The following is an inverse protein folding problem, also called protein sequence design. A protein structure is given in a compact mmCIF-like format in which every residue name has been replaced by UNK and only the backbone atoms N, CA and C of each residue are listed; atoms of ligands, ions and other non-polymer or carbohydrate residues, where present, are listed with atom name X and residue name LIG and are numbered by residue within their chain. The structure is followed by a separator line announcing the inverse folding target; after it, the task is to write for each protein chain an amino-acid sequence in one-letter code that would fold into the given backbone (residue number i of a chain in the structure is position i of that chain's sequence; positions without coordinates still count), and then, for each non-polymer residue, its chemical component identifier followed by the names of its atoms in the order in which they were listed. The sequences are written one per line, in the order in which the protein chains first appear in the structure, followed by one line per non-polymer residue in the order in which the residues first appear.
data_IF_177849459661
#
_entry.id   IF_177849459661
#
_cell.length_a   1.000
_cell.length_b   1.000
_cell.length_c   1.000
_cell.angle_alpha   90.00
_cell.angle_beta   90.00
_cell.angle_gamma   90.00
#
_symmetry.space_group_name_H-M   'P 1'
#
loop_
_entity.id
_entity.type
_entity.pdbx_description
1 polymer ?
#
# COMPACT_ATOMS: atom_id res chain seq x y z
N UNK A 1 -5.13 2.05 18.92
CA UNK A 1 -4.28 2.95 18.68
C UNK A 1 -4.94 4.04 17.85
N UNK A 2 -5.28 3.43 16.27
CA UNK A 2 -5.48 4.74 15.28
C UNK A 2 -6.93 5.34 15.81
N UNK A 3 -7.20 5.37 16.51
CA UNK A 3 -8.41 5.83 16.98
C UNK A 3 -8.05 7.23 18.16
N UNK A 4 -7.08 7.05 18.64
CA UNK A 4 -6.18 8.18 19.57
C UNK A 4 -6.16 9.73 18.56
N UNK A 5 -5.78 9.06 17.04
CA UNK A 5 -5.38 9.78 16.03
C UNK A 5 -6.28 10.16 14.54
N UNK A 6 -7.68 10.52 14.80
CA UNK A 6 -8.56 10.21 13.77
C UNK A 6 -8.37 11.12 12.77
N UNK A 7 -7.69 12.26 13.23
CA UNK A 7 -7.30 13.54 12.29
C UNK A 7 -5.45 13.25 11.60
N UNK A 8 -4.91 12.31 12.19
CA UNK A 8 -3.56 12.32 11.12
C UNK A 8 -4.06 12.27 9.35
N UNK A 9 -2.86 13.57 9.18
CA UNK A 9 -2.49 12.99 8.00
C UNK A 9 -1.45 12.85 7.24
N UNK A 10 -0.41 12.28 8.02
CA UNK A 10 0.74 12.25 7.46
C UNK A 10 1.39 11.03 8.96
N UNK A 11 2.04 9.79 8.43
CA UNK A 11 1.95 9.17 9.36
C UNK A 11 3.67 8.32 8.59
N UNK A 12 4.50 8.70 9.44
CA UNK A 12 5.82 8.30 9.21
C UNK A 12 6.56 7.09 10.37
N UNK A 13 6.86 5.95 9.59
CA UNK A 13 7.17 4.87 10.92
C UNK A 13 8.41 4.17 10.13
N UNK A 14 9.53 5.02 10.30
CA UNK A 14 10.97 4.63 10.08
C UNK A 14 11.42 3.56 11.04
N UNK A 15 11.57 2.50 10.90
CA UNK A 15 12.62 1.34 12.02
C UNK A 15 13.81 1.56 11.02
N UNK A 16 14.68 1.38 12.34
CA UNK A 16 15.53 1.51 11.66
C UNK A 16 16.49 -0.25 11.32
N UNK A 17 15.57 -1.15 11.21
CA UNK A 17 15.58 -2.81 10.76
C UNK A 17 14.61 -3.36 10.68
N UNK A 18 14.94 -4.09 8.78
CA UNK A 18 14.09 -4.29 7.60
C UNK A 18 13.46 -5.91 7.88
N UNK A 19 14.25 -6.78 9.05
CA UNK A 19 14.38 -8.06 9.30
C UNK A 19 12.88 -8.62 9.96
N UNK A 20 12.23 -7.37 10.46
CA UNK A 20 11.11 -7.69 11.83
C UNK A 20 10.22 -7.13 11.71
N UNK A 21 9.60 -6.37 10.26
CA UNK A 21 8.28 -5.68 10.07
C UNK A 21 7.45 -6.54 9.88
N UNK A 22 6.46 -6.93 11.03
CA UNK A 22 5.06 -7.32 10.49
C UNK A 22 3.73 -6.72 10.23
N UNK A 23 4.21 -5.58 9.73
CA UNK A 23 3.09 -4.43 9.17
C UNK A 23 2.82 -5.29 7.83
N UNK A 24 1.46 -6.02 7.40
CA UNK A 24 0.75 -5.89 6.43
C UNK A 24 0.18 -5.12 5.52
N UNK A 25 -0.26 -5.16 4.49
CA UNK A 25 -0.87 -4.43 3.21
C UNK A 25 -2.38 -4.73 4.14
N UNK A 26 -2.91 -5.59 5.19
CA UNK A 26 -4.06 -6.13 5.66
C UNK A 26 -4.19 -4.71 7.14
N UNK A 27 -2.93 -4.73 7.36
CA UNK A 27 -2.69 -3.63 8.77
C UNK A 27 -2.90 -2.59 8.50
N UNK A 28 -2.31 -1.87 7.22
CA UNK A 28 -2.81 -0.86 6.61
C UNK A 28 -4.24 -0.15 6.49
N UNK A 29 -5.20 -1.50 6.28
CA UNK A 29 -6.53 -0.99 5.94
C UNK A 29 -7.12 -0.98 7.49
N UNK A 30 -6.52 -1.29 8.59
CA UNK A 30 -6.85 -1.17 9.75
C UNK A 30 -6.47 0.13 10.17
N UNK A 31 -5.60 0.76 10.13
CA UNK A 31 -5.13 1.90 10.41
C UNK A 31 -6.17 3.05 9.73
N UNK A 32 -6.24 2.91 8.25
CA UNK A 32 -7.17 3.89 7.33
C UNK A 32 -8.67 3.67 7.73
N UNK A 33 -9.51 2.76 8.35
CA UNK A 33 -10.34 2.39 9.00
C UNK A 33 -10.86 3.80 10.04
N UNK A 34 -9.82 4.46 10.61
CA UNK A 34 -9.88 5.00 12.12
C UNK A 34 -9.41 6.31 11.28
N UNK A 35 -8.23 6.55 10.41
CA UNK A 35 -7.83 7.64 9.94
C UNK A 35 -7.97 8.14 8.89
N UNK A 36 -9.56 8.50 8.77
CA UNK A 36 -10.01 8.75 7.29
C UNK A 36 -9.55 9.86 6.73
N UNK A 37 -8.53 10.64 7.51
CA UNK A 37 -7.91 11.73 6.87
C UNK A 37 -6.59 11.80 6.24
N UNK A 38 -6.13 10.09 6.39
CA UNK A 38 -4.59 9.80 6.10
C UNK A 38 -4.44 10.06 4.46
N UNK A 39 -3.31 10.65 4.40
CA UNK A 39 -2.86 11.24 2.86
C UNK A 39 -1.34 10.24 2.30
N UNK A 40 -0.35 10.39 3.32
CA UNK A 40 0.19 10.04 3.31
C UNK A 40 0.94 8.62 4.89
N UNK A 41 1.62 7.57 4.07
CA UNK A 41 1.61 6.65 4.93
C UNK A 41 3.38 6.00 4.23
N UNK A 42 4.45 6.12 5.27
CA UNK A 42 5.55 5.82 4.91
C UNK A 42 5.71 4.30 6.60
N UNK A 43 5.87 3.03 5.85
CA UNK A 43 6.22 2.30 6.81
C UNK A 43 6.88 1.20 6.01
N UNK A 44 7.64 0.31 6.81
CA UNK A 44 7.96 -0.87 6.30
C UNK A 44 6.66 -1.73 6.14
N UNK A 45 6.89 -3.08 4.86
CA UNK A 45 6.18 -3.48 4.60
C UNK A 45 6.54 -5.46 4.81
N UNK A 46 5.98 -6.65 5.24
CA UNK A 46 6.45 -7.23 5.30
C UNK A 46 6.84 -8.01 3.97
N UNK A 47 6.97 -8.98 3.16
CA UNK A 47 6.55 -9.87 1.86
C UNK A 47 6.04 -11.31 2.02
N UNK A 48 4.95 -10.58 2.98
CA UNK A 48 3.97 -11.78 3.24
C UNK A 48 2.67 -11.85 2.20
N UNK A 49 2.28 -13.07 2.05
CA UNK A 49 1.24 -12.85 0.74
C UNK A 49 0.31 -12.42 0.68
N UNK A 50 -0.68 -11.36 -0.28
CA UNK A 50 -1.13 -10.66 -0.57
C UNK A 50 -2.52 -11.27 -0.35
N UNK A 51 -3.71 -11.44 0.16
CA UNK A 51 -4.83 -11.78 0.23
C UNK A 51 -5.58 -11.13 -0.82
N UNK A 52 -5.90 -11.33 -1.86
CA UNK A 52 -7.08 -10.99 -3.11
C UNK A 52 -8.34 -10.70 -2.24
N UNK A 53 -8.62 -9.69 -2.56
CA UNK A 53 -10.17 -9.89 -1.57
C UNK A 53 -11.40 -9.97 -2.52
N UNK A 54 -12.14 -10.84 -2.16
CA UNK A 54 -13.15 -11.59 -2.88
C UNK A 54 -14.24 -10.35 -3.41
N UNK A 55 -14.61 -9.75 -2.59
CA UNK A 55 -15.53 -8.42 -2.86
C UNK A 55 -14.69 -7.14 -2.59
N UNK A 56 -15.69 -6.28 -3.26
CA UNK A 56 -15.02 -4.69 -2.84
C UNK A 56 -15.45 -4.09 -1.17
N UNK A 57 -14.44 -3.44 -1.03
CA UNK A 57 -14.37 -3.03 0.87
C UNK A 57 -15.57 -1.70 0.67
N UNK A 58 -16.85 -1.64 1.57
CA UNK A 58 -17.75 -0.58 1.71
C UNK A 58 -16.80 0.23 2.12
N UNK A 59 -15.58 0.27 2.66
CA UNK A 59 -14.80 1.19 3.75
C UNK A 59 -13.32 1.52 2.93
N UNK A 60 -13.79 1.90 1.32
CA UNK A 60 -12.20 2.06 0.70
C UNK A 60 -12.12 3.30 1.45
N UNK A 61 -10.80 4.10 1.20
CA UNK A 61 -10.16 5.08 1.61
C UNK A 61 -9.81 5.98 0.61
N UNK A 62 -10.38 7.29 0.98
CA UNK A 62 -10.59 8.10 -0.66
C UNK A 62 -9.18 9.21 -0.08
N UNK A 63 -8.66 9.17 1.18
CA UNK A 63 -7.66 10.22 1.51
C UNK A 63 -6.17 9.94 1.38
N UNK A 64 -6.01 9.00 1.17
CA UNK A 64 -4.22 7.98 0.91
C UNK A 64 -3.99 8.42 -0.74
N UNK A 65 -3.36 9.16 -0.84
CA UNK A 65 -2.49 9.26 -2.23
C UNK A 65 -1.36 8.99 -2.44
N UNK A 66 -0.02 8.71 -1.22
CA UNK A 66 1.25 8.94 -0.78
C UNK A 66 1.10 7.07 -0.10
N UNK A 67 2.16 6.19 -0.72
CA UNK A 67 2.63 5.16 0.26
C UNK A 67 4.04 4.91 -0.41
N UNK A 68 4.82 5.48 1.00
CA UNK A 68 6.02 4.76 0.94
C UNK A 68 6.58 3.67 1.59
N UNK A 69 7.06 2.66 0.97
CA UNK A 69 6.94 1.37 1.55
C UNK A 69 8.47 1.02 1.87
N UNK A 70 9.32 2.38 1.92
CA UNK A 70 11.10 1.79 2.48
C UNK A 70 11.29 0.88 1.72
N UNK A 71 12.63 -0.20 2.55
CA UNK A 71 13.28 -1.02 1.85
C UNK A 71 12.25 -2.54 2.14
N UNK A 72 11.30 -2.34 1.48
CA UNK A 72 10.49 -3.38 1.53
C UNK A 72 10.06 -4.17 0.18
N UNK A 73 10.49 -5.31 -0.28
CA UNK A 73 10.58 -5.45 -1.92
C UNK A 73 9.25 -6.29 -1.42
N UNK A 74 8.43 -6.18 -2.67
CA UNK A 74 7.45 -7.44 -3.12
C UNK A 74 7.50 -8.34 -4.31
N UNK A 75 7.66 -9.41 -3.73
CA UNK A 75 7.88 -11.12 -4.37
C UNK A 75 7.22 -10.37 -5.41
N UNK A 76 7.63 -10.82 -6.78
CA UNK A 76 6.92 -10.97 -8.28
C UNK A 76 5.84 -11.41 -8.54
N UNK A 77 5.97 -12.44 -7.79
CA UNK A 77 4.06 -12.98 -7.82
C UNK A 77 3.17 -12.73 -7.29
N UNK A 78 3.40 -11.74 -6.01
CA UNK A 78 2.55 -10.80 -5.68
C UNK A 78 1.88 -9.58 -6.16
N UNK A 79 2.77 -9.31 -7.31
CA UNK A 79 2.25 -7.79 -8.21
C UNK A 79 1.23 -7.42 -8.10
N UNK A 80 0.72 -8.15 -8.88
CA UNK A 80 -0.80 -8.35 -9.11
C UNK A 80 -2.11 -8.32 -7.95
N UNK A 81 -1.42 -8.98 -6.90
CA UNK A 81 -2.74 -9.39 -5.83
C UNK A 81 -2.35 -8.01 -5.17
N UNK A 82 -1.21 -7.67 -4.76
CA UNK A 82 -1.31 -5.94 -4.16
C UNK A 82 -1.61 -5.50 -5.18
N UNK A 83 -1.67 -4.79 -6.21
CA UNK A 83 -1.93 -4.00 -7.10
C UNK A 83 -3.55 -3.95 -6.90
N UNK A 84 -4.25 -5.16 -7.12
CA UNK A 84 -5.64 -5.65 -6.98
C UNK A 84 -6.20 -4.90 -5.56
N UNK A 85 -5.47 -5.36 -4.24
CA UNK A 85 -5.35 -4.80 -3.34
C UNK A 85 -5.29 -3.20 -3.09
N UNK A 86 -4.58 -2.87 -3.27
CA UNK A 86 -4.30 -1.70 -3.38
C UNK A 86 -5.16 -0.54 -4.03
N UNK A 87 -5.49 -0.90 -5.34
CA UNK A 87 -6.52 -0.77 -6.04
C UNK A 87 -8.56 -0.43 -5.58
N UNK A 88 -8.42 -1.63 -4.56
CA UNK A 88 -9.74 -1.92 -3.86
C UNK A 88 -9.81 -0.98 -2.61
N UNK A 89 -9.02 -0.93 -1.67
CA UNK A 89 -9.12 -0.08 -0.35
C UNK A 89 -8.46 1.31 -0.87
N UNK A 90 -7.63 1.96 -1.33
CA UNK A 90 -7.21 3.06 -1.88
C UNK A 90 -7.10 3.29 -3.20
N UNK A 91 -8.18 3.69 -3.81
CA UNK A 91 -8.41 3.72 -4.91
C UNK A 91 -8.26 5.60 -5.44
N UNK A 92 -7.51 5.76 -4.75
CA UNK A 92 -6.94 7.35 -4.74
C UNK A 92 -5.25 7.85 -4.81
N UNK A 93 -4.49 6.36 -4.59
CA UNK A 93 -3.53 6.22 -4.75
C UNK A 93 -2.61 6.79 -5.73
N UNK A 94 -1.76 7.68 -5.88
CA UNK A 94 -0.94 8.09 -7.27
C UNK A 94 0.24 7.96 -7.28
N UNK A 95 1.05 7.62 -5.81
CA UNK A 95 2.44 7.38 -5.95
C UNK A 95 2.28 6.04 -4.33
N UNK A 96 3.70 5.28 -5.29
CA UNK A 96 4.52 3.94 -4.53
C UNK A 96 5.88 4.25 -4.53
N UNK A 97 6.43 4.60 -3.25
CA UNK A 97 8.13 5.31 -3.37
C UNK A 97 8.35 3.87 -2.63
N UNK A 98 9.22 3.26 -3.25
CA UNK A 98 10.43 2.25 -2.51
C UNK A 98 11.86 2.56 -2.83
N UNK A 99 12.36 2.73 -1.33
CA UNK A 99 14.20 3.07 -1.01
C UNK A 99 14.66 2.01 -1.28
N UNK A 100 15.68 1.56 -1.75
CA UNK A 100 16.45 0.28 -1.96
C UNK A 100 17.46 0.95 -0.68
N UNK A 101 18.30 -0.57 -0.81
CA UNK A 101 19.14 -0.08 0.31
C UNK A 101 20.45 0.50 -0.60
N UNK A 102 20.71 1.36 0.82
CA UNK A 102 21.96 2.34 0.15
C UNK A 102 23.32 1.24 -0.07
N UNK A 103 23.36 -0.10 -0.01
CA UNK A 103 24.27 -0.96 -0.23
C UNK A 103 23.92 -2.19 -1.45
N UNK A 104 22.78 -2.01 -1.83
CA UNK A 104 22.50 -3.06 -3.14
C UNK A 104 21.47 -2.36 -4.20
N UNK A 105 22.07 -1.80 -4.87
CA UNK A 105 21.63 -1.30 -6.35
C UNK A 105 20.63 -2.45 -7.19
N UNK A 106 19.63 -2.97 -6.45
CA UNK A 106 19.08 -4.34 -7.26
C UNK A 106 18.13 -3.29 -8.14
N UNK A 107 18.19 -3.21 -8.99
CA UNK A 107 17.16 -2.65 -10.05
C UNK A 107 15.93 -3.36 -10.50
N UNK A 108 15.55 -4.66 -9.75
CA UNK A 108 14.47 -5.65 -9.66
C UNK A 108 13.90 -5.33 -8.38
N UNK A 109 14.21 -4.49 -7.55
CA UNK A 109 13.19 -3.80 -6.26
C UNK A 109 12.47 -3.02 -6.74
N UNK A 110 12.97 -1.50 -7.54
CA UNK A 110 11.97 -0.96 -7.87
C UNK A 110 10.99 -1.24 -8.93
N UNK A 111 11.24 -1.91 -9.46
CA UNK A 111 10.71 -2.83 -10.92
C UNK A 111 9.12 -3.28 -10.43
N UNK A 112 9.05 -4.15 -9.26
CA UNK A 112 7.98 -4.70 -9.06
C UNK A 112 7.21 -3.63 -8.41
N UNK A 113 7.41 -2.74 -7.78
CA UNK A 113 6.39 -1.63 -7.31
C UNK A 113 6.11 -0.87 -8.18
N UNK A 114 6.70 -0.62 -9.06
CA UNK A 114 6.51 0.20 -10.29
C UNK A 114 5.42 -0.27 -10.81
N UNK A 115 5.63 -1.75 -11.17
CA UNK A 115 4.28 -3.02 -11.88
C UNK A 115 3.21 -2.64 -11.12
N UNK A 116 3.48 -2.33 -9.88
CA UNK A 116 2.07 -2.18 -9.25
C UNK A 116 1.36 -0.95 -9.37
N UNK A 117 1.94 0.00 -9.14
CA UNK A 117 1.63 1.26 -9.56
C UNK A 117 0.81 1.53 -11.13
N UNK A 118 1.36 0.90 -12.20
CA UNK A 118 1.30 0.86 -13.26
C UNK A 118 -0.26 0.01 -13.55
N UNK A 119 -0.52 -1.01 -12.95
CA UNK A 119 -1.65 -1.70 -12.86
C UNK A 119 -2.64 -0.89 -12.38
N UNK A 120 -2.59 -0.41 -10.98
CA UNK A 120 -3.64 0.54 -10.25
C UNK A 120 -4.97 1.60 -10.93
N UNK A 121 -4.11 2.57 -12.02
CA UNK A 121 -5.20 3.42 -12.72
C UNK A 121 -6.34 2.19 -13.29
N UNK A 122 -6.16 1.52 -14.17
CA UNK A 122 -6.71 0.71 -14.92
C UNK A 122 -7.77 -0.50 -14.44
N UNK A 123 -7.48 -0.75 -12.92
CA UNK A 123 -8.19 -1.64 -12.08
C UNK A 123 -8.99 -0.32 -11.24
N UNK A 124 -9.06 0.61 -11.19
CA UNK A 124 -9.89 1.19 -10.23
C UNK A 124 -10.60 1.79 -11.55
N UNK A 125 -10.44 1.98 -12.38
CA UNK A 125 -11.29 2.66 -13.59
C UNK A 125 -12.36 1.26 -14.04
N UNK A 126 -11.53 -0.04 -13.87
CA UNK A 126 -12.63 -1.25 -14.20
C UNK A 126 -13.71 -1.63 -13.02
N UNK A 127 -12.91 -1.39 -11.58
CA UNK A 127 -14.03 -1.29 -10.68
C UNK A 127 -15.09 -0.37 -10.52
N UNK A 128 -14.72 0.84 -11.03
CA UNK A 128 -16.11 1.98 -11.14
C UNK A 128 -17.32 1.22 -12.41
N UNK A 129 -16.65 1.06 -13.39
CA UNK A 129 -17.93 0.12 -14.31
C UNK A 129 -18.38 -0.60 -13.71
N UNK A 130 -17.69 -1.79 -13.50
CA UNK A 130 -18.57 -3.27 -12.56
C UNK A 130 -19.53 -2.62 -11.47
N UNK A 131 -19.57 -1.34 -11.25
CA UNK A 131 -20.37 -0.63 -9.82
C UNK A 131 -21.55 -0.45 -10.40
N UNK A 132 -22.06 -0.11 -11.92
CA UNK A 132 -23.68 -0.28 -12.11
C UNK A 132 -24.55 -0.67 -12.52
#
# INVERSE_FOLDING_TARGET
MAQAWPHIRTLRLRGTLPSTTRCTLEGLVHLARNCKRLELITIALSSSTVAIPRARPDDAHHALHDLDVLNSPIDPGEVTAAAVFLAMHFPQLRRIVACPPHEIGDAAYERSWDAVMESIPTLVSYARICST
#
